data_IF_189401348528
#
_entry.id   IF_189401348528
#
_cell.length_a   1.000
_cell.length_b   1.000
_cell.length_c   1.000
_cell.angle_alpha   90.00
_cell.angle_beta   90.00
_cell.angle_gamma   90.00
#
_symmetry.space_group_name_H-M   'P 1'
#
loop_
_entity.id
_entity.type
_entity.pdbx_description
1 polymer ?
#
# COMPACT_ATOMS: atom_id res chain seq x y z
N UNK A 1 43.00 -31.03 -23.87
CA UNK A 1 42.52 -29.77 -22.87
C UNK A 1 41.19 -29.13 -23.34
N UNK A 2 40.34 -29.37 -24.71
CA UNK A 2 39.74 -28.85 -25.39
C UNK A 2 38.75 -29.25 -25.74
N UNK A 3 37.92 -30.69 -24.91
CA UNK A 3 36.93 -31.10 -24.98
C UNK A 3 35.72 -30.29 -23.77
N UNK A 4 36.21 -29.98 -22.77
CA UNK A 4 35.47 -29.61 -21.67
C UNK A 4 35.23 -28.48 -21.35
N UNK A 5 35.90 -27.49 -22.60
CA UNK A 5 35.87 -26.02 -23.11
C UNK A 5 34.41 -25.84 -24.24
N UNK A 6 34.06 -27.07 -24.39
CA UNK A 6 32.79 -26.93 -25.72
C UNK A 6 31.45 -27.19 -25.36
N UNK A 7 31.73 -28.25 -23.86
CA UNK A 7 30.18 -28.94 -23.60
C UNK A 7 30.10 -27.99 -22.65
N UNK A 8 30.81 -27.08 -22.05
CA UNK A 8 30.62 -25.91 -21.12
C UNK A 8 29.84 -24.74 -22.02
N UNK A 9 30.47 -24.51 -23.19
CA UNK A 9 29.52 -23.44 -24.10
C UNK A 9 28.46 -24.13 -24.34
N UNK A 10 28.35 -24.93 -24.38
CA UNK A 10 26.73 -25.59 -25.03
C UNK A 10 25.82 -25.91 -24.25
N UNK A 11 26.17 -26.06 -22.55
CA UNK A 11 25.03 -26.14 -21.91
C UNK A 11 24.66 -25.04 -21.62
N UNK A 12 25.92 -23.69 -21.42
CA UNK A 12 25.56 -22.43 -20.97
C UNK A 12 24.55 -21.34 -21.95
N UNK A 13 25.20 -21.52 -23.31
CA UNK A 13 24.15 -21.21 -24.67
C UNK A 13 22.86 -21.86 -24.33
N UNK A 14 22.49 -22.97 -24.34
CA UNK A 14 21.68 -23.59 -24.53
C UNK A 14 20.72 -23.13 -23.63
N UNK A 15 21.14 -22.47 -22.00
CA UNK A 15 20.76 -21.87 -20.58
C UNK A 15 20.12 -21.12 -21.11
N UNK A 16 20.86 -19.94 -22.23
CA UNK A 16 20.42 -18.62 -22.48
C UNK A 16 19.41 -18.51 -23.24
N UNK A 17 19.40 -19.09 -24.25
CA UNK A 17 18.36 -19.47 -25.59
C UNK A 17 17.38 -19.75 -24.84
N UNK A 18 17.47 -21.30 -23.75
CA UNK A 18 15.80 -21.58 -23.35
C UNK A 18 15.14 -20.34 -22.13
N UNK A 19 16.38 -19.64 -21.65
CA UNK A 19 15.91 -18.30 -20.77
C UNK A 19 15.39 -17.30 -21.75
N UNK A 20 15.67 -17.04 -23.06
CA UNK A 20 15.33 -15.87 -23.43
C UNK A 20 14.12 -16.51 -24.20
N UNK A 21 14.06 -17.49 -25.21
CA UNK A 21 13.03 -18.34 -25.88
C UNK A 21 12.00 -18.28 -24.95
N UNK A 22 11.92 -19.11 -23.45
CA UNK A 22 10.87 -18.88 -22.61
C UNK A 22 10.47 -17.18 -21.73
N UNK A 23 11.30 -16.40 -22.25
CA UNK A 23 10.66 -15.09 -21.59
C UNK A 23 9.99 -14.25 -22.68
N UNK A 24 10.73 -14.89 -24.64
CA UNK A 24 9.68 -14.34 -25.83
C UNK A 24 8.30 -15.33 -25.86
N UNK A 25 8.33 -16.53 -25.16
CA UNK A 25 7.30 -17.36 -25.22
C UNK A 25 5.99 -16.80 -24.39
N UNK A 26 6.32 -15.84 -23.07
CA UNK A 26 5.94 -15.33 -22.21
C UNK A 26 5.39 -14.00 -22.58
N UNK A 27 6.48 -13.43 -23.67
CA UNK A 27 5.98 -12.54 -23.90
C UNK A 27 5.09 -12.37 -24.98
N UNK A 28 4.98 -13.60 -25.53
CA UNK A 28 3.84 -13.65 -26.71
C UNK A 28 2.19 -14.00 -26.56
N UNK A 29 2.54 -14.85 -25.28
CA UNK A 29 1.29 -15.31 -24.46
C UNK A 29 0.84 -13.99 -23.66
N UNK A 30 1.57 -13.01 -23.31
CA UNK A 30 0.84 -12.20 -22.43
C UNK A 30 0.39 -10.98 -23.67
N UNK A 31 1.05 -10.91 -25.19
CA UNK A 31 0.58 -9.98 -25.56
C UNK A 31 -0.89 -10.74 -26.15
N UNK A 32 -1.03 -11.79 -26.45
CA UNK A 32 -2.52 -12.40 -27.33
C UNK A 32 -3.44 -12.41 -25.41
N UNK A 33 -3.26 -12.36 -24.38
CA UNK A 33 -3.71 -12.68 -23.58
C UNK A 33 -4.32 -10.98 -23.18
N UNK A 34 -3.74 -9.93 -23.32
CA UNK A 34 -3.64 -8.40 -23.50
C UNK A 34 -5.10 -8.38 -24.64
N UNK A 35 -4.67 -8.67 -25.66
CA UNK A 35 -5.17 -8.31 -26.77
C UNK A 35 -7.32 -9.08 -26.69
N UNK A 36 -7.05 -9.82 -25.84
CA UNK A 36 -8.53 -10.51 -25.90
C UNK A 36 -9.26 -10.06 -24.07
N UNK A 37 -8.59 -9.52 -23.73
CA UNK A 37 -8.76 -8.74 -22.44
C UNK A 37 -10.04 -7.58 -22.65
N UNK A 38 -11.20 -8.30 -21.61
CA UNK A 38 -12.50 -7.28 -21.62
C UNK A 38 -11.59 -5.76 -20.91
N UNK A 39 -11.69 -5.07 -21.81
CA UNK A 39 -12.05 -3.42 -21.30
C UNK A 39 -11.87 -2.95 -19.64
N UNK A 40 -13.06 -3.99 -19.18
CA UNK A 40 -13.18 -3.55 -17.28
C UNK A 40 -12.23 -4.31 -16.97
N UNK A 41 -11.96 -5.41 -17.35
CA UNK A 41 -10.73 -5.86 -16.69
C UNK A 41 -9.59 -5.12 -16.64
N UNK A 42 -9.42 -4.95 -17.94
CA UNK A 42 -7.84 -3.91 -18.34
C UNK A 42 -8.00 -2.68 -17.00
N UNK A 43 -9.44 -1.61 -16.67
CA UNK A 43 -9.41 -1.22 -15.80
C UNK A 43 -9.84 -1.48 -14.61
N UNK A 44 -9.79 -3.10 -13.84
CA UNK A 44 -9.51 -3.23 -12.45
C UNK A 44 -7.97 -3.06 -12.74
N UNK A 45 -7.20 -3.80 -13.79
CA UNK A 45 -6.03 -4.20 -13.49
C UNK A 45 -4.93 -2.81 -13.40
N UNK A 46 -5.89 -1.62 -14.10
CA UNK A 46 -4.93 -0.41 -14.10
C UNK A 46 -5.37 0.26 -12.49
N UNK A 47 -6.41 -0.13 -12.09
CA UNK A 47 -7.02 0.61 -10.62
C UNK A 47 -6.18 -0.43 -9.48
N UNK A 48 -5.75 -1.88 -9.82
CA UNK A 48 -5.14 -2.40 -8.93
C UNK A 48 -3.70 -1.80 -9.26
N UNK A 49 -3.20 -1.64 -9.87
CA UNK A 49 -1.50 -1.13 -9.97
C UNK A 49 -1.50 -0.07 -9.58
N UNK A 50 -2.61 0.70 -9.41
CA UNK A 50 -2.54 2.22 -9.00
C UNK A 50 -2.45 2.40 -7.37
N UNK A 51 -3.85 0.94 -6.86
CA UNK A 51 -4.28 1.55 -5.64
C UNK A 51 -3.09 0.43 -4.46
N UNK A 52 -2.34 -0.69 -5.38
CA UNK A 52 -1.37 -0.99 -4.66
C UNK A 52 -0.08 -0.57 -4.52
N UNK A 53 0.12 0.57 -5.48
CA UNK A 53 1.17 1.48 -5.54
C UNK A 53 1.03 2.52 -3.61
N UNK A 54 0.08 2.21 -3.10
CA UNK A 54 -0.16 2.88 -1.43
C UNK A 54 0.43 2.03 -0.62
N UNK A 55 0.60 0.89 -0.88
CA UNK A 55 1.01 -0.38 0.19
C UNK A 55 2.61 -0.38 0.10
N UNK A 56 3.04 0.13 -1.22
CA UNK A 56 4.77 -0.39 -1.85
C UNK A 56 5.34 0.52 -0.29
N UNK A 57 5.22 1.39 -0.34
CA UNK A 57 5.97 2.08 1.02
C UNK A 57 5.85 1.09 2.07
N UNK A 58 5.16 1.27 2.80
CA UNK A 58 4.42 0.46 3.96
C UNK A 58 4.81 -1.10 3.97
N UNK A 59 5.01 -1.76 2.86
CA UNK A 59 5.60 -3.20 2.81
C UNK A 59 6.96 -3.37 2.95
N UNK A 60 8.01 -2.06 1.99
CA UNK A 60 8.97 -1.51 2.21
C UNK A 60 9.61 -1.34 3.30
N UNK A 61 8.90 -0.77 4.18
CA UNK A 61 9.30 -0.48 5.60
C UNK A 61 9.65 -1.85 6.63
N UNK A 62 8.26 -2.60 5.82
CA UNK A 62 8.23 -3.63 7.02
C UNK A 62 9.07 -4.71 6.92
N UNK A 63 9.55 -4.86 5.26
CA UNK A 63 10.71 -5.56 4.96
C UNK A 63 12.04 -5.17 5.49
N UNK A 64 11.91 -3.68 6.05
CA UNK A 64 13.53 -3.62 6.34
C UNK A 64 14.01 -3.74 7.72
N UNK A 65 15.35 -3.83 7.94
CA UNK A 65 15.52 -3.89 9.00
C UNK A 65 15.94 -3.06 10.33
N UNK A 66 15.32 -2.11 10.00
CA UNK A 66 14.89 -0.93 10.74
C UNK A 66 13.74 -0.63 11.78
N UNK A 67 14.78 -0.08 12.92
CA UNK A 67 13.12 0.24 14.24
C UNK A 67 12.33 1.47 13.66
N UNK A 68 11.23 0.15 13.04
CA UNK A 68 9.61 1.26 12.82
C UNK A 68 9.04 1.66 14.04
N UNK A 69 9.24 1.50 14.98
CA UNK A 69 8.48 1.66 16.29
C UNK A 69 7.99 3.82 16.31
N UNK A 70 9.01 4.14 16.06
CA UNK A 70 8.72 5.86 16.24
C UNK A 70 8.12 6.06 14.91
N UNK A 71 8.54 5.54 14.08
CA UNK A 71 7.08 6.07 12.44
C UNK A 71 6.28 5.28 12.16
N UNK A 72 5.72 4.19 12.54
CA UNK A 72 4.99 3.39 11.77
C UNK A 72 3.73 4.01 12.25
N UNK A 73 3.10 4.54 13.20
CA UNK A 73 2.32 5.29 13.61
C UNK A 73 2.16 6.10 12.16
N UNK A 74 2.91 7.36 12.14
CA UNK A 74 2.81 8.56 11.23
C UNK A 74 2.35 7.40 10.02
N UNK A 75 3.32 6.93 9.43
CA UNK A 75 3.19 6.15 8.40
C UNK A 75 1.86 5.46 8.08
N UNK A 76 1.23 5.08 8.66
CA UNK A 76 -0.17 3.87 8.70
C UNK A 76 -1.14 4.90 8.67
N UNK A 77 -0.93 6.20 9.71
CA UNK A 77 -2.20 7.68 9.45
C UNK A 77 -2.18 7.79 7.92
N UNK A 78 -0.92 8.27 7.35
CA UNK A 78 -0.71 8.88 6.10
C UNK A 78 -0.91 8.12 5.01
N UNK A 79 -1.04 6.46 4.80
CA UNK A 79 -1.50 5.13 4.37
C UNK A 79 -2.98 5.52 4.06
N UNK A 80 -3.70 5.82 5.33
CA UNK A 80 -5.10 5.90 5.45
C UNK A 80 -5.78 6.89 5.43
N UNK A 81 -4.71 8.17 5.18
CA UNK A 81 -5.15 9.42 4.33
C UNK A 81 -5.32 8.73 3.27
N UNK A 82 -4.36 9.06 2.18
CA UNK A 82 -3.51 8.08 1.09
C UNK A 82 -5.13 7.30 0.32
N UNK A 83 -5.51 6.64 1.11
CA UNK A 83 -6.62 5.17 0.69
C UNK A 83 -8.27 6.46 0.50
N UNK A 84 -8.26 7.40 1.99
CA UNK A 84 -9.54 7.98 2.11
C UNK A 84 -10.28 9.23 0.85
N UNK A 85 -8.60 9.78 0.72
CA UNK A 85 -8.96 10.87 -0.30
C UNK A 85 -9.58 10.20 -1.58
N UNK A 86 -9.84 9.11 -1.71
CA UNK A 86 -10.20 9.03 -3.23
C UNK A 86 -11.16 8.79 -3.07
N UNK A 87 -12.27 8.43 -2.51
CA UNK A 87 -13.47 7.99 -2.13
C UNK A 87 -14.46 8.34 -1.34
N UNK A 88 -13.75 9.72 -0.11
CA UNK A 88 -14.38 10.38 0.85
C UNK A 88 -14.09 11.28 0.77
N UNK A 89 -15.43 12.62 1.20
CA UNK A 89 -15.28 13.66 1.46
C UNK A 89 -13.75 13.99 2.04
N UNK A 90 -13.03 15.40 1.68
CA UNK A 90 -12.18 16.15 2.44
C UNK A 90 -12.66 16.07 3.83
N UNK A 91 -13.98 16.47 4.03
CA UNK A 91 -14.65 17.17 5.90
C UNK A 91 -14.23 16.26 6.21
N UNK A 92 -14.45 14.80 5.67
CA UNK A 92 -14.95 14.01 6.79
C UNK A 92 -13.49 13.08 7.37
N UNK A 93 -12.16 13.55 6.66
CA UNK A 93 -11.17 13.10 6.78
C UNK A 93 -10.15 13.86 7.95
N UNK A 94 -10.72 13.70 9.24
CA UNK A 94 -10.41 15.16 10.01
C UNK A 94 -9.72 14.17 11.10
N UNK A 95 -10.37 13.07 11.41
CA UNK A 95 -9.35 12.02 12.37
C UNK A 95 -9.35 10.39 11.68
N UNK A 96 -8.53 10.23 11.24
CA UNK A 96 -8.16 9.43 10.50
C UNK A 96 -8.31 7.60 11.40
N UNK A 97 -8.06 8.15 12.88
CA UNK A 97 -8.61 6.97 13.83
C UNK A 97 -9.90 6.58 14.15
N UNK A 98 -11.04 7.92 13.71
CA UNK A 98 -12.48 7.85 13.95
C UNK A 98 -13.09 7.49 12.88
N UNK A 99 -12.75 7.90 11.98
CA UNK A 99 -13.31 7.81 10.69
C UNK A 99 -13.82 6.09 10.22
N UNK A 100 -15.34 6.43 9.85
CA UNK A 100 -15.89 5.29 9.49
C UNK A 100 -16.14 5.28 7.87
N UNK A 101 -15.48 4.44 7.47
CA UNK A 101 -15.39 4.69 5.92
C UNK A 101 -16.97 4.37 5.15
N UNK A 102 -17.63 3.69 6.06
CA UNK A 102 -19.01 2.78 5.45
C UNK A 102 -19.73 3.93 5.76
N UNK A 103 -19.78 5.21 6.06
CA UNK A 103 -21.33 5.92 6.12
C UNK A 103 -20.78 6.66 5.07
N UNK A 104 -22.54 6.56 4.74
CA UNK A 104 -22.51 7.13 2.79
C UNK A 104 -22.60 8.46 3.06
N UNK A 105 -23.01 9.02 3.74
CA UNK A 105 -22.56 10.94 3.81
C UNK A 105 -21.37 11.70 3.57
N UNK A 106 -20.47 10.40 4.22
CA UNK A 106 -18.88 10.97 4.15
C UNK A 106 -18.10 10.48 2.69
N UNK A 107 -18.88 9.67 2.20
CA UNK A 107 -18.97 9.13 0.37
C UNK A 107 -19.01 10.28 -0.37
N UNK A 108 -17.90 10.36 -1.61
CA UNK A 108 -17.95 11.07 -2.44
C UNK A 108 -19.33 10.60 -3.61
N UNK A 109 -19.52 11.65 -4.62
CA UNK A 109 -19.94 11.11 -5.66
C UNK A 109 -19.37 9.97 -6.55
N UNK A 110 -20.27 9.19 -7.25
CA UNK A 110 -19.33 7.77 -8.00
C UNK A 110 -18.85 8.84 -9.20
N UNK A 111 -18.91 10.15 -9.92
CA UNK A 111 -18.51 10.67 -10.11
C UNK A 111 -17.19 11.22 -10.17
N UNK A 112 -17.11 11.41 -9.21
CA UNK A 112 -15.99 12.10 -7.91
C UNK A 112 -15.19 11.09 -7.63
N UNK A 113 -15.38 9.97 -7.67
CA UNK A 113 -14.45 8.51 -7.11
C UNK A 113 -13.36 8.39 -8.22
N UNK A 114 -11.99 9.12 -7.16
CA UNK A 114 -10.74 8.57 -8.15
C UNK A 114 -10.38 7.32 -8.13
N UNK A 115 -9.89 6.75 -8.90
CA UNK A 115 -9.76 5.50 -9.67
C UNK A 115 -8.12 4.84 -10.26
N UNK A 116 -7.45 6.70 -10.15
CA UNK A 116 -6.42 6.93 -10.94
C UNK A 116 -6.52 7.03 -12.46
N UNK A 117 -5.86 7.99 -12.70
CA UNK A 117 -5.59 8.27 -14.08
C UNK A 117 -5.87 7.63 -15.10
N UNK A 118 -5.07 6.22 -15.26
CA UNK A 118 -5.19 5.61 -16.26
C UNK A 118 -5.95 4.17 -16.35
N UNK A 119 -6.64 4.10 -15.11
CA UNK A 119 -7.79 3.60 -15.08
C UNK A 119 -9.16 4.71 -15.80
N UNK A 120 -9.41 5.39 -15.54
CA UNK A 120 -9.98 6.62 -15.99
C UNK A 120 -10.03 6.57 -17.22
N UNK A 121 -8.93 7.03 -17.96
CA UNK A 121 -8.89 7.10 -19.62
C UNK A 121 -9.71 5.80 -19.94
N UNK A 122 -9.44 4.60 -19.74
CA UNK A 122 -10.32 3.11 -20.13
C UNK A 122 -12.06 3.36 -19.66
N UNK A 123 -12.01 4.08 -18.34
CA UNK A 123 -13.83 4.03 -18.16
C UNK A 123 -14.42 5.19 -18.96
N UNK A 124 -13.50 5.99 -19.24
CA UNK A 124 -14.17 7.44 -20.46
C UNK A 124 -14.50 6.40 -21.71
N UNK A 125 -13.90 5.79 -22.09
CA UNK A 125 -13.79 4.56 -23.19
C UNK A 125 -15.51 4.15 -23.17
N UNK A 126 -15.39 3.30 -22.41
CA UNK A 126 -16.35 2.64 -22.18
C UNK A 126 -17.70 3.36 -22.13
N UNK A 127 -17.39 4.48 -21.04
CA UNK A 127 -18.85 5.50 -21.30
C UNK A 127 -19.42 5.73 -23.01
N UNK A 128 -17.96 6.54 -23.06
CA UNK A 128 -18.73 6.70 -24.67
C UNK A 128 -19.05 5.56 -25.74
N UNK A 129 -19.11 3.94 -25.18
CA UNK A 129 -19.16 3.12 -25.89
C UNK A 129 -20.68 3.04 -25.45
N UNK A 130 -21.25 3.62 -25.22
CA UNK A 130 -22.63 3.25 -24.53
C UNK A 130 -22.63 2.26 -23.04
N UNK A 131 -20.84 1.75 -22.69
CA UNK A 131 -21.07 1.17 -21.16
C UNK A 131 -21.60 1.66 -19.67
N UNK A 132 -22.51 2.64 -19.94
CA UNK A 132 -22.28 3.71 -18.17
C UNK A 132 -23.08 2.69 -17.24
N UNK A 133 -23.47 1.46 -17.30
CA UNK A 133 -24.07 0.46 -16.47
C UNK A 133 -22.84 -0.07 -15.81
N UNK A 134 -21.63 -0.60 -16.74
CA UNK A 134 -20.36 -1.54 -16.33
C UNK A 134 -19.67 -0.32 -15.61
N UNK A 135 -19.73 0.37 -15.92
CA UNK A 135 -18.47 1.47 -15.32
C UNK A 135 -19.12 1.96 -13.72
N UNK A 136 -20.52 2.39 -13.67
CA UNK A 136 -21.45 2.35 -12.46
C UNK A 136 -20.80 1.29 -11.25
N UNK A 137 -21.08 0.04 -11.80
CA UNK A 137 -21.14 -1.27 -11.18
C UNK A 137 -19.63 -1.47 -10.55
N UNK A 138 -18.15 -1.11 -11.73
CA UNK A 138 -17.31 -1.13 -11.52
C UNK A 138 -16.79 -0.18 -10.18
N UNK A 139 -16.90 1.12 -10.40
CA UNK A 139 -16.77 1.90 -9.49
C UNK A 139 -17.41 1.95 -7.95
N UNK A 140 -18.50 1.23 -8.19
CA UNK A 140 -19.42 0.59 -6.44
C UNK A 140 -18.44 -0.55 -5.75
N UNK A 141 -17.63 -1.46 -6.97
CA UNK A 141 -16.59 -2.32 -6.82
C UNK A 141 -15.36 -1.47 -6.12
N UNK A 142 -14.66 -0.63 -6.73
CA UNK A 142 -13.58 0.09 -6.08
C UNK A 142 -14.08 0.54 -4.87
N UNK A 143 -15.24 1.23 -4.56
CA UNK A 143 -15.52 1.57 -3.36
C UNK A 143 -15.78 0.62 -2.10
N UNK A 144 -16.20 -0.28 -2.48
CA UNK A 144 -15.32 -1.53 -1.64
C UNK A 144 -14.65 -2.30 -1.05
N UNK A 145 -13.86 -2.05 -2.68
CA UNK A 145 -12.14 -1.89 -2.13
C UNK A 145 -11.83 -1.73 -1.17
N UNK A 146 -12.06 -0.31 -1.40
CA UNK A 146 -11.32 1.26 -0.54
C UNK A 146 -11.79 0.89 0.68
N UNK A 147 -12.82 0.53 0.76
CA UNK A 147 -13.98 0.69 2.23
C UNK A 147 -13.58 -0.79 3.49
N UNK A 148 -13.09 -1.54 2.34
CA UNK A 148 -12.33 -2.99 2.93
C UNK A 148 -10.83 -2.82 3.23
N UNK A 149 -10.30 -1.82 1.87
CA UNK A 149 -8.56 -1.74 2.54
C UNK A 149 -8.55 -0.80 3.81
N UNK A 150 -9.40 0.35 4.04
CA UNK A 150 -9.64 1.41 5.65
C UNK A 150 -9.72 0.56 6.90
N UNK A 151 -10.68 -0.27 6.31
CA UNK A 151 -11.06 -1.15 7.45
C UNK A 151 -9.92 -2.08 8.22
N UNK A 152 -8.91 -2.61 7.12
CA UNK A 152 -8.46 -3.69 7.65
C UNK A 152 -6.96 -2.87 7.99
N UNK A 153 -6.45 -1.91 7.04
CA UNK A 153 -5.55 -1.00 8.09
C UNK A 153 -5.85 -0.32 9.60
N UNK A 154 -7.32 -0.19 9.13
CA UNK A 154 -7.55 0.14 11.05
C UNK A 154 -7.27 -0.72 11.89
N UNK A 155 -7.54 -1.31 11.35
CA UNK A 155 -7.83 -2.95 12.09
C UNK A 155 -6.43 -3.72 12.72
N UNK A 156 -5.23 -3.43 12.04
CA UNK A 156 -3.86 -4.41 11.78
C UNK A 156 -2.82 -3.32 12.35
N UNK A 157 -2.87 -1.94 11.78
CA UNK A 157 -2.04 -1.17 12.39
C UNK A 157 -2.03 -0.17 13.01
N UNK A 158 -1.34 0.13 13.81
CA UNK A 158 -0.67 1.15 14.75
C UNK A 158 -1.34 2.71 14.48
N UNK A 159 -2.53 3.35 13.94
CA UNK A 159 -3.22 4.10 13.89
C UNK A 159 -3.66 5.21 15.07
N UNK A 160 -3.79 5.08 15.85
CA UNK A 160 -4.31 5.17 17.71
C UNK A 160 -3.66 4.68 18.54
N UNK A 161 -3.03 5.47 19.52
CA UNK A 161 -2.34 4.80 21.00
C UNK A 161 -1.28 5.26 21.76
N UNK A 162 -1.44 6.43 22.76
CA UNK A 162 -0.28 7.03 23.48
C UNK A 162 0.78 6.30 23.27
N UNK A 163 1.09 4.97 23.38
CA UNK A 163 2.31 4.28 23.10
C UNK A 163 3.56 4.75 21.43
N UNK A 164 2.62 4.74 20.77
CA UNK A 164 3.19 4.89 19.35
C UNK A 164 3.50 6.27 19.02
N UNK A 165 2.96 7.19 20.06
CA UNK A 165 2.48 8.59 19.85
C UNK A 165 3.89 9.03 20.53
N UNK A 166 4.30 8.21 21.98
CA UNK A 166 5.29 8.84 22.22
C UNK A 166 6.24 8.53 22.04
N UNK A 167 6.78 7.63 21.66
CA UNK A 167 7.51 7.00 21.35
C UNK A 167 8.66 7.61 20.44
N UNK A 168 7.91 8.69 19.40
CA UNK A 168 8.16 9.73 18.54
C UNK A 168 9.70 10.14 19.01
N UNK A 169 9.78 10.43 20.29
CA UNK A 169 10.91 11.25 21.01
C UNK A 169 11.99 10.53 20.79
N UNK A 170 12.35 9.45 20.24
CA UNK A 170 13.26 8.38 20.01
C UNK A 170 13.55 9.17 18.33
N UNK A 171 12.50 9.36 17.15
CA UNK A 171 13.07 9.98 15.84
C UNK A 171 13.91 11.50 16.30
N UNK A 172 14.61 11.46 15.52
CA UNK A 172 15.87 12.62 15.58
C UNK A 172 15.41 13.86 15.42
N UNK A 173 14.77 13.64 14.20
CA UNK A 173 13.59 15.39 14.65
C UNK A 173 13.06 15.69 15.48
N UNK A 174 12.21 15.14 16.21
CA UNK A 174 11.61 15.47 16.96
C UNK A 174 12.47 15.26 18.94
N UNK A 175 13.49 14.70 18.71
CA UNK A 175 14.52 14.62 19.87
C UNK A 175 15.24 15.68 19.92
N UNK A 176 15.77 16.05 18.74
CA UNK A 176 16.47 17.91 19.06
C UNK A 176 15.55 18.91 18.57
N UNK A 177 14.33 18.68 18.90
CA UNK A 177 13.35 19.94 18.52
C UNK A 177 13.15 20.04 20.52
N UNK A 178 13.31 21.53 20.58
CA UNK A 178 13.12 21.76 21.81
C UNK A 178 11.33 21.62 22.04
N UNK A 179 10.64 22.17 21.15
CA UNK A 179 9.66 22.59 21.21
C UNK A 179 8.60 20.97 20.67
N UNK A 180 9.01 20.11 19.85
CA UNK A 180 8.68 18.90 19.87
C UNK A 180 8.69 18.21 21.05
N UNK A 181 9.78 18.25 21.42
CA UNK A 181 10.54 16.91 23.08
C UNK A 181 9.52 17.73 24.25
N UNK A 182 9.34 19.11 24.42
CA UNK A 182 7.99 19.43 25.17
C UNK A 182 7.16 19.13 25.41
N UNK A 183 6.14 18.60 24.32
CA UNK A 183 4.75 17.93 24.33
C UNK A 183 4.62 16.56 24.51
N UNK A 184 6.50 15.46 24.99
CA UNK A 184 6.56 14.07 24.98
C UNK A 184 7.19 14.12 25.96
N UNK A 185 6.53 13.04 26.70
CA UNK A 185 7.26 12.63 28.10
C UNK A 185 8.26 11.92 28.02
N UNK A 186 9.26 12.17 29.18
CA UNK A 186 10.72 11.20 29.51
C UNK A 186 10.65 10.07 29.02
N UNK A 187 12.22 9.70 28.48
CA UNK A 187 12.38 7.86 28.29
C UNK A 187 12.43 7.03 30.06
N UNK A 188 11.99 8.09 31.42
CA UNK A 188 12.19 7.25 32.40
C UNK A 188 10.53 7.44 32.79
N UNK A 189 10.22 7.98 32.38
CA UNK A 189 8.25 7.99 32.77
C UNK A 189 8.00 6.93 31.61
N UNK A 190 8.64 6.93 30.11
CA UNK A 190 8.26 5.80 29.81
C UNK A 190 8.26 4.31 30.00
N UNK A 191 9.40 4.36 30.14
CA UNK A 191 10.28 3.05 30.95
C UNK A 191 9.25 2.48 32.48
N UNK A 192 8.28 3.79 33.10
CA UNK A 192 7.88 3.03 33.89
C UNK A 192 6.76 2.52 33.55
N UNK A 193 5.89 3.46 32.66
CA UNK A 193 4.57 3.36 31.81
C UNK A 193 4.69 1.87 31.36
N UNK A 194 5.55 1.80 30.62
CA UNK A 194 5.09 0.58 29.66
C UNK A 194 6.06 -0.56 29.89
N UNK A 195 6.67 -0.72 31.58
CA UNK A 195 7.52 -1.87 31.74
C UNK A 195 6.94 -3.31 31.52
N UNK A 196 5.52 -3.10 31.68
CA UNK A 196 4.90 -4.13 31.59
C UNK A 196 5.55 -4.83 29.90
N UNK A 197 5.82 -3.77 28.94
CA UNK A 197 6.44 -4.26 27.81
C UNK A 197 7.86 -4.95 27.17
N UNK A 198 8.54 -4.60 28.28
CA UNK A 198 9.67 -4.79 28.05
C UNK A 198 10.26 -6.36 28.53
N UNK A 199 11.16 -7.44 28.76
CA UNK A 199 11.46 -8.81 29.02
C UNK A 199 11.91 -8.36 30.60
N UNK A 200 11.27 -9.25 30.91
CA UNK A 200 11.84 -9.64 31.67
C UNK A 200 12.90 -9.82 32.72
N UNK A 201 13.92 -9.63 33.31
CA UNK A 201 15.49 -9.36 33.45
C UNK A 201 16.45 -11.10 32.92
N UNK A 202 15.65 -11.63 33.15
CA UNK A 202 15.75 -13.51 32.86
C UNK A 202 15.31 -14.02 31.21
N UNK A 203 15.25 -13.00 30.40
CA UNK A 203 14.31 -13.91 29.40
C UNK A 203 15.72 -13.37 27.80
N UNK A 204 16.96 -12.98 28.18
CA UNK A 204 18.00 -12.65 27.58
C UNK A 204 19.25 -13.75 27.40
N UNK A 205 19.39 -15.00 27.36
CA UNK A 205 20.11 -15.67 26.87
C UNK A 205 20.53 -16.19 25.43
#
# INVERSE_FOLDING_TARGET
MDHLGELAKVVFHDSAIAKGAATEDRIVAAELILKDINPITEAYLKFMQYVLGFFNKLNAMFQSKDSLIAVIQEESQRLLRCLCQNFLKPSSIKDPAKLNPLDPRSLLALEELYVGAGCQGILDKITMEGGSSEVRDFKLRCISFYQTAVLEVQKRLPISGPFFHEVRLLQPSTALSYEARKRLPSLSVLQDRYRHLLPSVGDVE
#
